data_IF_428424977265
#
_entry.id   IF_428424977265
#
_cell.length_a   1.000
_cell.length_b   1.000
_cell.length_c   1.000
_cell.angle_alpha   90.00
_cell.angle_beta   90.00
_cell.angle_gamma   90.00
#
_symmetry.space_group_name_H-M   'P 1'
#
loop_
_entity.id
_entity.type
_entity.pdbx_description
1 polymer ?
#
# COMPACT_ATOMS: atom_id res chain seq x y z
N UNK A 1 21.96 -16.09 -55.82
CA UNK A 1 21.43 -15.32 -55.11
C UNK A 1 20.49 -15.01 -53.83
N UNK A 2 20.47 -15.52 -52.81
CA UNK A 2 20.11 -16.04 -51.46
C UNK A 2 19.69 -14.73 -51.16
N UNK A 3 18.28 -14.44 -50.97
CA UNK A 3 17.77 -13.01 -50.08
C UNK A 3 17.09 -13.41 -48.52
N UNK A 4 18.30 -13.00 -47.72
CA UNK A 4 17.83 -13.60 -46.07
C UNK A 4 16.61 -11.99 -45.90
N UNK A 5 15.39 -12.65 -45.48
CA UNK A 5 14.64 -12.43 -44.80
C UNK A 5 15.07 -11.61 -43.57
N UNK A 6 15.27 -10.97 -42.96
CA UNK A 6 15.24 -10.12 -41.86
C UNK A 6 13.89 -10.41 -40.79
N UNK A 7 13.83 -11.24 -40.08
CA UNK A 7 13.08 -11.19 -39.04
C UNK A 7 13.01 -9.72 -38.23
N UNK A 8 12.11 -9.28 -38.39
CA UNK A 8 11.62 -7.97 -37.58
C UNK A 8 11.35 -8.09 -36.19
N UNK A 9 12.04 -7.80 -34.99
CA UNK A 9 11.72 -8.41 -33.43
C UNK A 9 10.35 -7.52 -33.11
N UNK A 10 9.50 -7.91 -33.17
CA UNK A 10 8.38 -6.77 -32.95
C UNK A 10 8.38 -6.65 -31.07
N UNK A 11 8.75 -5.48 -30.89
CA UNK A 11 8.92 -5.22 -29.17
C UNK A 11 7.52 -5.03 -28.73
N UNK A 12 6.60 -5.57 -28.43
CA UNK A 12 5.36 -5.64 -27.97
C UNK A 12 5.58 -4.71 -26.64
N UNK A 13 5.40 -3.75 -26.78
CA UNK A 13 4.66 -2.25 -25.91
C UNK A 13 3.72 -3.00 -24.81
N UNK A 14 3.99 -3.65 -23.99
CA UNK A 14 2.76 -4.38 -23.05
C UNK A 14 2.32 -2.38 -22.54
N UNK A 15 0.62 -3.03 -22.51
CA UNK A 15 0.25 -1.25 -21.86
C UNK A 15 -0.17 -1.65 -20.82
N UNK A 16 0.72 -0.98 -19.58
CA UNK A 16 0.55 -0.84 -18.70
C UNK A 16 -0.94 -0.61 -17.95
N UNK A 17 -1.98 -1.60 -17.66
CA UNK A 17 -3.20 -1.50 -17.57
C UNK A 17 -3.37 -0.42 -16.16
N UNK A 18 -3.90 0.26 -15.78
CA UNK A 18 -4.18 0.85 -14.87
C UNK A 18 -3.95 0.63 -13.49
N UNK A 19 -4.51 -0.58 -13.45
CA UNK A 19 -4.92 -1.82 -12.25
C UNK A 19 -2.80 -2.37 -11.93
N UNK A 20 -2.28 -2.02 -12.62
CA UNK A 20 -0.60 -2.39 -12.34
C UNK A 20 0.43 -0.90 -11.48
N UNK A 21 -0.77 -0.12 -11.42
CA UNK A 21 -0.47 0.94 -10.82
C UNK A 21 -0.50 1.16 -9.42
N UNK A 22 -0.07 1.31 -8.43
CA UNK A 22 -0.73 1.84 -7.00
C UNK A 22 0.18 3.29 -6.63
N UNK A 23 -0.70 3.80 -5.89
CA UNK A 23 -0.16 4.72 -4.66
C UNK A 23 0.34 4.36 -3.72
N UNK A 24 1.47 4.59 -3.53
CA UNK A 24 2.09 4.44 -2.08
C UNK A 24 2.62 5.70 -1.71
N UNK A 25 2.98 5.77 -0.01
CA UNK A 25 3.61 7.35 0.43
C UNK A 25 4.45 6.67 1.36
N UNK A 26 5.12 5.72 1.66
CA UNK A 26 6.17 5.17 2.70
C UNK A 26 5.94 3.18 1.89
N UNK A 27 7.71 3.19 2.18
CA UNK A 27 7.74 1.29 1.79
C UNK A 27 9.23 1.70 3.35
N UNK A 28 8.66 0.73 4.82
CA UNK A 28 9.12 1.10 6.00
C UNK A 28 9.67 -0.70 6.04
N UNK A 29 11.33 -0.70 6.04
CA UNK A 29 11.76 -1.75 6.12
C UNK A 29 12.27 -2.46 8.11
N UNK A 30 12.08 -3.67 7.82
CA UNK A 30 12.63 -4.46 8.99
C UNK A 30 11.94 -3.80 10.17
N UNK A 31 10.45 -4.04 10.01
CA UNK A 31 9.24 -4.10 10.63
C UNK A 31 9.29 -5.35 11.22
N UNK A 32 9.20 -5.25 13.27
CA UNK A 32 8.96 -6.86 13.64
C UNK A 32 7.43 -6.49 14.30
N UNK A 33 6.22 -5.47 14.00
CA UNK A 33 5.36 -5.10 15.17
C UNK A 33 4.18 -5.61 14.09
N UNK A 34 4.29 -5.84 12.38
CA UNK A 34 3.46 -5.19 11.51
C UNK A 34 3.22 -7.07 10.97
N UNK A 35 3.60 -8.24 11.83
CA UNK A 35 2.91 -9.57 11.44
C UNK A 35 4.26 -10.76 11.96
N UNK A 36 4.32 -12.28 11.60
CA UNK A 36 5.52 -12.70 11.90
C UNK A 36 6.71 -12.42 11.40
N UNK A 37 7.89 -12.29 11.99
CA UNK A 37 9.27 -12.47 11.29
C UNK A 37 10.00 -11.14 10.78
N UNK A 38 10.53 -10.69 10.52
CA UNK A 38 10.90 -9.49 9.77
C UNK A 38 10.15 -8.77 8.84
N UNK A 39 9.61 -8.18 8.70
CA UNK A 39 8.70 -7.52 7.31
C UNK A 39 8.93 -6.28 6.70
N UNK A 40 8.68 -6.08 5.55
CA UNK A 40 8.90 -4.68 4.28
C UNK A 40 6.85 -4.63 4.34
N UNK A 41 6.85 -3.08 5.19
CA UNK A 41 5.63 -2.86 4.83
C UNK A 41 5.47 -1.53 3.99
N UNK A 42 4.43 -1.89 3.09
CA UNK A 42 3.96 -0.68 1.77
C UNK A 42 3.09 -0.12 2.49
N UNK A 43 3.01 0.78 2.53
CA UNK A 43 2.19 1.72 2.91
C UNK A 43 1.81 2.53 1.48
N UNK A 44 0.15 2.13 1.49
CA UNK A 44 -0.69 2.33 0.70
C UNK A 44 -1.18 4.31 0.63
N UNK A 45 -1.73 5.04 -0.09
CA UNK A 45 -2.56 6.02 0.09
C UNK A 45 -3.65 5.89 -0.43
N UNK A 46 -4.83 6.51 0.42
CA UNK A 46 -6.69 6.14 0.16
C UNK A 46 -6.49 5.86 1.59
N UNK A 47 -7.59 6.20 2.09
CA UNK A 47 -7.96 5.60 3.72
C UNK A 47 -9.60 6.57 3.93
N UNK A 48 -10.76 5.43 3.40
CA UNK A 48 -11.80 6.34 3.92
C UNK A 48 -12.74 6.68 5.15
N UNK A 49 -11.17 6.44 6.05
CA UNK A 49 -11.75 6.76 7.45
C UNK A 49 -11.02 7.97 8.28
N UNK A 50 -11.56 8.70 8.96
CA UNK A 50 -11.41 9.82 9.88
C UNK A 50 -11.17 9.76 11.18
N UNK A 51 -10.20 8.98 11.24
CA UNK A 51 -9.38 8.27 12.77
C UNK A 51 -8.53 9.34 13.47
N UNK A 52 -9.44 9.88 14.37
CA UNK A 52 -8.83 10.97 15.30
C UNK A 52 -7.13 10.96 15.82
N UNK A 53 -6.94 9.54 15.69
CA UNK A 53 -5.92 8.61 16.81
C UNK A 53 -4.81 8.48 15.19
N UNK A 54 -5.24 8.83 14.15
CA UNK A 54 -4.64 8.34 12.57
C UNK A 54 -2.82 8.58 12.97
N UNK A 55 -2.17 7.14 12.82
CA UNK A 55 -0.86 7.13 12.78
C UNK A 55 0.32 7.98 11.74
N UNK A 56 -1.16 7.86 10.61
CA UNK A 56 -0.52 8.39 9.50
C UNK A 56 -1.38 9.00 8.58
N UNK A 57 -1.65 10.13 8.98
CA UNK A 57 -3.09 11.44 8.53
C UNK A 57 -2.74 11.36 7.25
N UNK A 58 -1.36 11.43 6.55
CA UNK A 58 -1.01 11.66 5.36
C UNK A 58 -1.53 10.39 3.99
N UNK A 59 -1.86 9.90 5.05
CA UNK A 59 -2.42 8.48 4.28
C UNK A 59 -4.02 8.85 3.46
N UNK A 60 -4.35 9.52 4.17
CA UNK A 60 -5.89 9.51 4.41
C UNK A 60 -6.51 9.89 2.89
N UNK A 61 -5.92 10.96 2.38
CA UNK A 61 -5.60 11.09 0.55
C UNK A 61 -5.10 10.76 -0.25
N UNK A 62 -6.11 9.83 -0.48
CA UNK A 62 -5.74 9.31 -1.92
C UNK A 62 -4.87 9.85 -3.20
N UNK A 63 -4.76 11.08 -2.85
CA UNK A 63 -4.03 11.95 -3.84
C UNK A 63 -2.68 12.46 -3.70
N UNK A 64 -1.41 12.46 -4.44
CA UNK A 64 -0.20 12.55 -4.03
C UNK A 64 -0.26 14.39 -3.73
N UNK A 65 0.39 15.03 -2.44
CA UNK A 65 0.20 15.80 -1.97
C UNK A 65 1.84 16.62 -2.08
N UNK A 66 1.65 18.01 -1.90
CA UNK A 66 2.83 19.27 -1.45
C UNK A 66 2.78 19.08 -0.42
N UNK A 67 3.44 18.76 0.95
CA UNK A 67 3.54 19.35 2.44
C UNK A 67 4.64 20.46 2.39
N UNK A 68 4.47 21.61 3.11
CA UNK A 68 5.73 22.36 3.38
C UNK A 68 6.28 21.87 5.09
N UNK A 69 7.44 21.41 5.48
CA UNK A 69 8.04 21.54 6.86
C UNK A 69 8.40 22.48 7.08
N UNK A 70 7.86 23.55 8.16
CA UNK A 70 8.14 25.11 8.60
C UNK A 70 9.66 24.67 9.14
N UNK A 71 9.84 23.98 9.73
CA UNK A 71 11.09 23.95 11.06
C UNK A 71 12.39 23.51 9.93
N UNK A 72 12.11 23.30 8.57
CA UNK A 72 13.11 23.01 7.16
C UNK A 72 12.79 24.61 6.22
N UNK A 73 11.87 25.23 6.70
CA UNK A 73 11.67 26.56 5.99
C UNK A 73 12.56 27.35 6.11
N UNK A 74 13.52 28.07 5.02
CA UNK A 74 14.35 29.42 4.53
C UNK A 74 13.74 30.57 4.74
N UNK A 75 12.06 30.81 4.73
CA UNK A 75 11.27 31.77 3.96
C UNK A 75 12.09 32.95 2.90
N UNK A 76 12.26 32.07 1.90
CA UNK A 76 12.94 32.67 0.80
C UNK A 76 11.86 33.86 -0.02
N UNK A 77 12.10 34.92 -0.27
CA UNK A 77 11.71 36.56 -0.72
C UNK A 77 10.86 35.48 -2.06
N UNK A 78 11.70 34.56 -2.73
CA UNK A 78 10.71 34.10 -3.73
C UNK A 78 10.38 32.58 -3.21
N UNK A 79 9.33 32.05 -3.39
CA UNK A 79 8.66 30.80 -2.57
C UNK A 79 8.46 30.07 -4.17
N UNK A 80 8.81 28.80 -4.69
CA UNK A 80 7.92 28.06 -6.12
C UNK A 80 6.81 27.23 -4.99
N UNK A 81 6.93 27.18 -4.22
CA UNK A 81 6.38 25.79 -3.42
C UNK A 81 6.26 24.44 -3.84
N UNK A 82 7.61 24.27 -4.56
CA UNK A 82 7.67 23.08 -5.43
C UNK A 82 8.61 21.89 -4.49
N UNK A 83 8.73 20.78 -4.73
CA UNK A 83 9.27 19.68 -3.43
C UNK A 83 10.99 19.64 -4.56
N UNK A 84 10.87 19.77 -6.13
CA UNK A 84 11.82 19.62 -6.53
C UNK A 84 13.05 20.87 -6.45
N UNK A 85 12.18 22.12 -6.17
CA UNK A 85 12.88 23.02 -6.70
C UNK A 85 13.10 23.93 -4.87
N UNK A 86 12.47 23.54 -3.94
CA UNK A 86 13.08 23.80 -2.94
C UNK A 86 14.55 23.22 -2.15
N UNK A 87 15.12 24.52 -2.18
CA UNK A 87 16.62 24.13 -2.09
C UNK A 87 17.24 23.95 -0.24
N UNK A 88 15.93 23.83 0.59
CA UNK A 88 16.15 23.50 2.17
C UNK A 88 15.34 22.00 2.55
N UNK A 89 14.73 22.08 1.00
CA UNK A 89 13.52 20.28 0.86
C UNK A 89 13.04 20.58 2.05
N UNK A 90 11.98 21.85 2.37
CA UNK A 90 11.04 22.02 3.62
C UNK A 90 10.28 21.61 2.46
N UNK A 91 9.79 21.59 1.32
CA UNK A 91 8.26 21.29 0.33
C UNK A 91 8.79 19.64 -0.04
N UNK A 92 7.95 18.79 0.66
CA UNK A 92 7.96 17.35 0.25
C UNK A 92 7.39 16.88 -0.59
N UNK A 93 7.02 16.03 -1.42
CA UNK A 93 5.95 15.31 -2.21
C UNK A 93 5.55 13.84 -1.34
N UNK A 94 3.68 14.02 -1.07
CA UNK A 94 4.09 12.58 -0.03
C UNK A 94 2.94 11.76 -1.07
N UNK A 95 3.49 10.92 -1.46
CA UNK A 95 2.68 9.80 -2.20
C UNK A 95 3.53 9.87 -3.34
N UNK A 96 3.33 8.56 -4.13
CA UNK A 96 3.97 7.97 -5.49
C UNK A 96 2.85 6.87 -6.32
N UNK A 97 2.97 7.12 -7.61
CA UNK A 97 2.77 5.93 -7.73
C UNK A 97 3.58 4.44 -8.58
N UNK A 98 3.38 3.57 -8.14
CA UNK A 98 4.60 2.83 -8.89
C UNK A 98 3.95 1.06 -9.01
N UNK A 99 4.78 0.80 -10.04
CA UNK A 99 4.07 -0.36 -11.12
C UNK A 99 4.30 -1.36 -10.40
N UNK A 100 3.60 -2.48 -10.52
CA UNK A 100 3.92 -3.89 -10.06
C UNK A 100 5.30 -4.25 -10.02
N UNK A 101 6.03 -4.17 -11.37
CA UNK A 101 6.92 -4.68 -11.11
C UNK A 101 7.89 -3.77 -10.48
N UNK A 102 8.16 -2.65 -10.59
CA UNK A 102 8.92 -1.70 -9.64
C UNK A 102 8.82 -1.81 -8.14
N UNK A 103 7.80 -2.12 -7.57
CA UNK A 103 7.69 -2.71 -6.10
C UNK A 103 7.69 -4.00 -5.57
N UNK A 104 7.90 -4.55 -6.80
CA UNK A 104 8.16 -6.66 -5.93
C UNK A 104 9.87 -6.76 -6.42
N UNK A 105 10.46 -5.72 -7.06
CA UNK A 105 11.80 -5.38 -7.60
C UNK A 105 12.10 -4.55 -5.69
N UNK A 106 11.30 -3.44 -5.95
CA UNK A 106 11.92 -3.01 -4.18
C UNK A 106 11.89 -3.81 -2.94
N UNK A 107 10.86 -4.04 -2.98
CA UNK A 107 10.40 -5.31 -1.42
C UNK A 107 11.72 -6.51 -1.38
N UNK A 108 11.43 -6.83 -3.07
CA UNK A 108 12.94 -8.12 -2.65
C UNK A 108 13.94 -7.95 -2.49
N UNK A 109 14.64 -6.88 -2.41
CA UNK A 109 15.58 -6.38 -1.36
C UNK A 109 16.15 -6.97 -0.43
N UNK A 110 14.90 -7.27 -0.42
CA UNK A 110 15.07 -7.74 1.57
C UNK A 110 14.27 -9.08 1.62
N UNK A 111 14.48 -10.29 0.40
CA UNK A 111 14.28 -11.56 0.36
C UNK A 111 15.36 -12.57 1.46
N UNK A 112 16.48 -11.50 1.91
CA UNK A 112 17.47 -12.79 2.82
C UNK A 112 16.82 -12.61 4.12
N UNK A 113 16.19 -11.10 4.59
CA UNK A 113 15.58 -11.47 6.08
C UNK A 113 14.40 -12.14 6.19
N UNK A 114 13.34 -12.27 4.80
CA UNK A 114 12.55 -12.97 4.85
C UNK A 114 12.44 -14.27 5.13
N UNK A 115 13.61 -15.20 4.17
CA UNK A 115 13.82 -16.26 4.63
C UNK A 115 14.43 -16.83 5.89
N UNK A 116 15.24 -15.56 6.63
CA UNK A 116 15.94 -16.26 7.34
C UNK A 116 14.97 -15.72 8.61
N UNK A 117 14.33 -15.29 8.67
CA UNK A 117 13.11 -15.08 9.88
C UNK A 117 11.79 -15.44 9.84
N UNK A 118 11.25 -15.64 8.71
CA UNK A 118 9.95 -16.46 8.19
C UNK A 118 9.28 -15.15 8.01
N UNK A 119 9.59 -14.04 7.70
CA UNK A 119 8.60 -12.83 7.58
C UNK A 119 8.55 -12.58 6.55
N UNK A 120 8.00 -11.72 6.26
CA UNK A 120 7.59 -11.27 4.09
C UNK A 120 6.98 -9.71 4.30
N UNK A 121 6.43 -9.61 3.62
CA UNK A 121 5.77 -8.33 3.14
C UNK A 121 4.18 -8.30 3.54
N UNK A 122 3.82 -7.03 4.08
CA UNK A 122 2.72 -6.37 4.83
C UNK A 122 1.99 -5.79 4.09
N UNK A 123 0.95 -5.00 3.90
CA UNK A 123 0.34 -4.13 2.93
C UNK A 123 -0.70 -3.48 3.90
N UNK A 124 -0.32 -2.49 4.00
CA UNK A 124 -0.82 -1.19 5.46
C UNK A 124 -1.03 -0.11 4.40
N UNK A 125 -0.84 0.84 5.62
CA UNK A 125 -1.10 2.34 5.17
C UNK A 125 -2.24 3.36 5.30
N UNK A 126 -3.11 3.63 4.50
CA UNK A 126 -4.00 4.18 4.30
C UNK A 126 -5.01 3.01 4.64
N UNK A 127 -5.83 2.75 3.98
CA UNK A 127 -6.93 1.16 3.57
C UNK A 127 -6.62 0.34 2.58
N UNK A 128 -5.83 -0.54 2.64
CA UNK A 128 -5.07 -1.72 1.48
C UNK A 128 -6.49 -2.01 0.77
N UNK A 129 -7.68 -2.13 1.06
CA UNK A 129 -8.85 -2.26 0.11
C UNK A 129 -9.39 -1.70 -0.78
N UNK A 130 -9.02 0.07 -0.68
CA UNK A 130 -8.70 0.96 -1.59
C UNK A 130 -8.32 1.07 -2.72
N UNK A 131 -6.97 -0.31 -2.88
CA UNK A 131 -5.99 -0.40 -3.70
C UNK A 131 -6.38 -1.70 -3.92
N UNK A 132 -7.68 -2.73 -3.96
CA UNK A 132 -7.47 -4.02 -3.61
C UNK A 132 -7.03 -5.05 -4.49
N UNK A 133 -7.39 -4.58 -5.94
CA UNK A 133 -7.21 -5.12 -7.00
C UNK A 133 -5.47 -5.18 -7.50
N UNK A 134 -5.03 -3.94 -7.55
CA UNK A 134 -3.62 -3.92 -7.71
C UNK A 134 -3.21 -5.22 -6.20
N UNK A 135 -3.39 -4.88 -5.25
CA UNK A 135 -2.83 -5.48 -4.05
C UNK A 135 -2.85 -7.25 -3.87
N UNK A 136 -3.88 -7.59 -4.89
CA UNK A 136 -4.09 -8.71 -4.85
C UNK A 136 -3.52 -9.39 -5.84
N UNK A 137 -2.70 -8.35 -6.96
CA UNK A 137 -2.03 -9.23 -8.02
C UNK A 137 -0.66 -9.31 -7.48
N UNK A 138 -0.23 -8.13 -6.47
CA UNK A 138 0.77 -7.89 -5.66
C UNK A 138 1.47 -9.06 -4.89
N UNK A 139 0.27 -9.93 -4.17
CA UNK A 139 0.70 -10.83 -3.36
C UNK A 139 1.00 -12.08 -3.97
N UNK A 140 -0.54 -11.93 -5.10
CA UNK A 140 0.23 -13.41 -6.34
C UNK A 140 1.58 -13.27 -6.76
N UNK A 141 2.09 -12.29 -6.69
CA UNK A 141 3.50 -11.84 -7.65
C UNK A 141 4.52 -12.75 -6.05
N UNK A 142 4.24 -12.43 -4.96
CA UNK A 142 4.99 -12.34 -3.97
C UNK A 142 4.95 -13.76 -3.07
N UNK A 143 3.58 -14.91 -3.71
CA UNK A 143 3.36 -16.01 -3.78
C UNK A 143 4.00 -16.68 -4.35
N UNK A 144 4.46 -16.45 -5.61
CA UNK A 144 5.28 -17.29 -6.48
C UNK A 144 6.50 -17.38 -5.99
N UNK A 145 7.28 -16.18 -5.08
CA UNK A 145 8.43 -16.17 -5.15
C UNK A 145 8.49 -17.23 -3.16
N UNK A 146 7.42 -17.70 -2.66
CA UNK A 146 7.37 -18.37 -1.64
C UNK A 146 7.46 -17.54 -0.22
N UNK A 147 7.43 -15.96 -0.48
CA UNK A 147 7.36 -14.62 0.01
C UNK A 147 5.94 -14.37 1.18
N UNK A 148 5.94 -15.03 2.25
CA UNK A 148 4.97 -14.51 3.55
C UNK A 148 4.28 -13.11 3.41
N UNK A 149 3.22 -13.31 3.14
CA UNK A 149 2.17 -12.05 2.99
C UNK A 149 1.13 -11.45 4.35
N UNK A 150 0.77 -10.39 4.57
CA UNK A 150 -0.06 -9.66 5.40
C UNK A 150 -0.49 -8.64 4.86
N UNK A 151 -1.59 -8.34 5.49
CA UNK A 151 -2.67 -7.07 5.25
C UNK A 151 -2.81 -6.51 6.46
N UNK A 152 -3.14 -5.66 6.96
CA UNK A 152 -3.13 -4.38 7.88
C UNK A 152 -4.92 -4.06 7.33
N UNK A 153 -5.78 -3.86 7.66
CA UNK A 153 -7.22 -3.63 7.51
C UNK A 153 -8.18 -3.39 8.25
N UNK A 154 -8.89 -2.24 8.54
CA UNK A 154 -10.21 -2.08 9.24
C UNK A 154 -11.48 -2.78 8.55
N UNK A 155 -11.11 -3.41 7.48
CA UNK A 155 -12.45 -4.54 7.07
C UNK A 155 -13.76 -3.96 6.62
N UNK A 156 -13.53 -2.26 6.65
CA UNK A 156 -14.85 -1.58 5.55
C UNK A 156 -14.67 -1.78 4.35
N UNK A 157 -14.94 -2.46 4.00
CA UNK A 157 -15.57 -2.52 2.05
C UNK A 157 -15.97 -3.77 2.04
N UNK A 158 -16.51 -3.82 0.51
CA UNK A 158 -16.94 -5.46 0.37
C UNK A 158 -16.67 -6.57 0.19
N UNK A 159 -17.38 -7.41 0.94
CA UNK A 159 -16.39 -8.94 1.18
C UNK A 159 -15.74 -9.18 -0.76
N UNK A 160 -16.35 -8.82 -1.30
CA UNK A 160 -15.90 -9.29 -2.60
C UNK A 160 -14.13 -8.69 -3.06
N UNK A 161 -13.91 -7.34 -2.31
CA UNK A 161 -12.29 -6.84 -2.31
C UNK A 161 -11.85 -7.69 -1.20
N UNK A 162 -12.45 -7.91 0.09
CA UNK A 162 -11.31 -8.31 0.88
C UNK A 162 -11.21 -9.83 1.15
N UNK A 163 -12.07 -10.52 0.93
CA UNK A 163 -11.77 -11.95 0.90
C UNK A 163 -10.89 -12.72 0.05
N UNK A 164 -10.74 -12.28 -1.12
CA UNK A 164 -9.65 -12.26 -2.79
C UNK A 164 -8.08 -12.42 -2.04
N UNK A 165 -8.17 -11.04 -1.35
CA UNK A 165 -6.93 -10.64 -0.84
C UNK A 165 -6.57 -11.45 0.41
N UNK A 166 -7.24 -11.93 1.42
CA UNK A 166 -7.33 -12.29 2.79
C UNK A 166 -6.98 -13.85 2.10
N UNK A 167 -7.27 -14.53 1.30
CA UNK A 167 -6.92 -15.63 1.13
C UNK A 167 -5.34 -16.13 0.66
N UNK A 168 -4.84 -14.77 0.27
CA UNK A 168 -3.54 -14.68 -0.30
C UNK A 168 -2.57 -14.24 0.96
N UNK A 169 -2.99 -14.29 1.97
CA UNK A 169 -2.38 -13.71 2.95
C UNK A 169 -1.69 -15.15 4.22
N UNK A 170 -0.68 -15.23 4.92
CA UNK A 170 -0.39 -16.11 5.86
C UNK A 170 -1.64 -14.82 7.31
N UNK A 171 -1.42 -14.12 7.17
CA UNK A 171 -1.64 -13.23 8.00
C UNK A 171 -3.02 -12.08 7.96
N UNK A 172 -4.07 -11.52 8.91
CA UNK A 172 -4.86 -10.67 8.73
C UNK A 172 -4.60 -9.92 9.60
N UNK A 173 -3.84 -8.53 9.91
CA UNK A 173 -4.04 -7.69 11.32
C UNK A 173 -5.26 -6.78 10.85
N UNK A 174 -6.33 -7.56 12.12
CA UNK A 174 -7.89 -6.79 11.47
C UNK A 174 -8.08 -6.04 12.43
N UNK A 175 -8.51 -4.69 11.94
CA UNK A 175 -8.10 -3.69 13.01
C UNK A 175 -10.02 -3.05 13.73
N UNK A 176 -10.42 -3.31 14.66
CA UNK A 176 -11.35 -3.08 15.34
C UNK A 176 -11.41 -1.79 15.75
N UNK A 177 -11.77 -0.11 15.04
CA UNK A 177 -11.60 0.89 15.89
C UNK A 177 -12.56 1.20 17.02
N UNK A 178 -13.84 1.32 16.76
CA UNK A 178 -15.02 1.26 17.78
C UNK A 178 -15.68 0.44 17.76
N UNK A 179 -16.38 0.10 19.28
CA UNK A 179 -17.77 -1.69 18.72
C UNK A 179 -18.59 -0.62 18.90
N UNK A 180 -18.62 0.74 19.11
CA UNK A 180 -20.12 0.83 19.40
C UNK A 180 -20.56 1.78 17.84
N UNK A 181 -21.69 1.48 17.09
CA UNK A 181 -22.32 2.02 15.95
C UNK A 181 -22.71 3.07 15.52
N UNK A 182 -22.69 4.18 16.52
CA UNK A 182 -22.86 5.60 16.11
C UNK A 182 -21.86 6.23 16.26
N UNK A 183 -20.55 5.47 17.22
CA UNK A 183 -19.35 6.66 17.17
C UNK A 183 -18.49 6.00 15.77
N UNK A 184 -18.46 4.70 15.66
CA UNK A 184 -17.84 4.10 14.21
C UNK A 184 -18.32 5.04 13.09
N UNK A 185 -19.84 4.84 13.11
CA UNK A 185 -20.17 6.28 11.60
C UNK A 185 -19.77 7.49 12.20
N UNK A 186 -19.87 8.21 13.05
CA UNK A 186 -19.71 9.36 13.16
C UNK A 186 -18.25 10.02 13.63
N UNK A 187 -17.61 9.04 14.47
CA UNK A 187 -16.17 9.76 14.65
C UNK A 187 -15.18 9.29 13.47
N UNK A 188 -15.45 7.69 12.93
CA UNK A 188 -14.52 7.55 12.13
C UNK A 188 -14.53 7.30 10.47
N UNK A 189 -16.18 6.94 10.36
CA UNK A 189 -16.88 7.43 9.47
C UNK A 189 -16.68 5.42 8.85
N UNK A 190 -16.86 4.87 9.61
CA UNK A 190 -16.75 3.40 9.66
C UNK A 190 -18.18 2.58 9.54
N UNK A 191 -18.75 1.60 8.61
CA UNK A 191 -19.80 0.80 9.09
C UNK A 191 -19.97 -0.62 9.98
N UNK A 192 -19.51 -0.29 11.00
CA UNK A 192 -19.42 -1.33 11.93
C UNK A 192 -19.92 -2.49 11.86
N UNK A 193 -21.25 -2.74 11.20
CA UNK A 193 -22.02 -3.97 10.67
C UNK A 193 -21.33 -4.67 9.61
N UNK A 194 -20.86 -3.79 8.56
CA UNK A 194 -20.03 -4.67 7.96
C UNK A 194 -18.08 -4.76 7.92
N UNK A 195 -18.21 -4.55 8.92
CA UNK A 195 -16.91 -4.75 9.69
C UNK A 195 -16.87 -6.16 10.45
N UNK A 196 -17.53 -5.85 11.04
CA UNK A 196 -17.93 -7.38 12.40
C UNK A 196 -18.51 -8.58 11.10
N UNK A 197 -19.28 -8.71 10.09
CA UNK A 197 -19.71 -9.29 8.88
C UNK A 197 -18.19 -10.13 8.29
N UNK A 198 -17.37 -9.16 7.79
CA UNK A 198 -15.98 -9.37 7.18
C UNK A 198 -15.31 -9.91 8.01
N UNK A 199 -15.23 -9.93 9.34
CA UNK A 199 -14.56 -10.26 10.21
C UNK A 199 -14.97 -11.83 10.41
N UNK A 200 -16.45 -12.10 10.73
CA UNK A 200 -17.29 -13.22 10.53
C UNK A 200 -16.51 -14.29 9.33
N UNK A 201 -16.83 -13.67 8.24
CA UNK A 201 -16.19 -14.36 7.28
C UNK A 201 -14.60 -14.66 7.30
N UNK A 202 -13.72 -13.84 7.66
CA UNK A 202 -12.17 -14.27 7.99
C UNK A 202 -12.34 -15.46 8.61
N UNK A 203 -12.47 -15.40 9.68
CA UNK A 203 -12.83 -16.23 10.71
C UNK A 203 -13.01 -17.77 9.84
N UNK A 204 -13.79 -17.93 8.74
CA UNK A 204 -14.07 -19.32 8.37
C UNK A 204 -13.38 -19.71 7.14
N UNK A 205 -12.37 -18.76 6.10
CA UNK A 205 -11.26 -19.32 5.41
C UNK A 205 -9.88 -19.23 6.10
#
# INVERSE_FOLDING_TARGET
MTSSAGQRISCNVVETRRDDVARIFNIQRYSLNDGEGIRTVVFFKGCPHLCPWCANPESISGKIQTVRREAKCLHCAKCLRDADECPSGAFERIGRDISLDALEREVMKDDIFFRTSGGGVTLSGGEVLMQAEFATRFLQRLRLWGVSCAIETAGDAPASKLLPLAKLCDEVLFDLKIMDAAQARDVVKMNLQRVLENLRLLVKI
#
